data_IF_127813704765
#
_entry.id   IF_127813704765
#
_cell.length_a   1.000
_cell.length_b   1.000
_cell.length_c   1.000
_cell.angle_alpha   90.00
_cell.angle_beta   90.00
_cell.angle_gamma   90.00
#
_symmetry.space_group_name_H-M   'P 1'
#
loop_
_entity.id
_entity.type
_entity.pdbx_description
1 polymer ?
#
# COMPACT_ATOMS: atom_id res chain seq x y z
N UNK A 1 -61.98 1.91 -66.52
CA UNK A 1 -62.28 2.89 -66.20
C UNK A 1 -60.74 3.65 -65.54
N UNK A 2 -59.69 4.96 -65.95
CA UNK A 2 -59.33 5.65 -65.62
C UNK A 2 -57.75 4.78 -65.59
N UNK A 3 -56.68 5.06 -66.39
CA UNK A 3 -56.08 6.25 -66.28
C UNK A 3 -55.48 6.44 -64.81
N UNK A 4 -53.71 6.82 -64.96
CA UNK A 4 -52.46 7.28 -65.98
C UNK A 4 -51.45 6.82 -65.21
N UNK A 5 -50.32 6.67 -66.38
CA UNK A 5 -49.14 7.80 -66.40
C UNK A 5 -48.04 7.13 -66.09
N UNK A 6 -46.61 6.44 -66.57
CA UNK A 6 -45.60 6.65 -66.29
C UNK A 6 -45.30 8.36 -65.15
N UNK A 7 -43.39 8.10 -65.16
CA UNK A 7 -42.38 8.87 -65.47
C UNK A 7 -41.36 8.42 -65.03
N UNK A 8 -40.46 8.60 -66.05
CA UNK A 8 -39.09 8.60 -66.26
C UNK A 8 -37.74 9.81 -65.78
N UNK A 9 -36.50 9.87 -65.16
CA UNK A 9 -35.83 10.43 -64.73
C UNK A 9 -34.43 9.35 -64.23
N UNK A 10 -33.81 8.92 -65.40
CA UNK A 10 -32.23 9.48 -65.80
C UNK A 10 -32.02 10.04 -64.91
N UNK A 11 -30.84 9.68 -64.58
CA UNK A 11 -28.99 9.61 -64.58
C UNK A 11 -28.48 8.79 -64.95
N UNK A 12 -27.42 8.55 -65.73
CA UNK A 12 -26.45 8.03 -66.31
C UNK A 12 -24.89 8.50 -66.19
N UNK A 13 -24.37 7.80 -64.96
CA UNK A 13 -22.63 7.95 -66.13
C UNK A 13 -22.04 7.36 -64.46
N UNK A 14 -20.86 5.81 -64.80
CA UNK A 14 -19.65 6.06 -65.02
C UNK A 14 -19.18 5.86 -63.58
N UNK A 15 -18.44 4.84 -63.04
CA UNK A 15 -17.10 3.73 -64.06
C UNK A 15 -17.31 2.69 -63.74
N UNK A 16 -16.73 1.95 -64.48
CA UNK A 16 -16.58 0.87 -64.72
C UNK A 16 -15.02 0.59 -64.37
N UNK A 17 -14.34 0.02 -63.49
CA UNK A 17 -12.86 -0.98 -63.12
C UNK A 17 -12.82 -1.94 -62.38
N UNK A 18 -11.94 -3.36 -63.64
CA UNK A 18 -12.31 -4.33 -63.51
C UNK A 18 -11.49 -5.09 -62.41
N UNK A 19 -10.92 -6.14 -61.92
CA UNK A 19 -10.79 -7.69 -61.54
C UNK A 19 -11.38 -8.03 -60.50
N UNK A 20 -11.43 -9.43 -60.68
CA UNK A 20 -12.28 -10.70 -59.72
C UNK A 20 -11.05 -11.41 -59.18
N UNK A 21 -10.84 -12.21 -58.18
CA UNK A 21 -11.04 -13.15 -57.75
C UNK A 21 -11.66 -14.18 -56.45
N UNK A 22 -12.72 -14.67 -56.43
CA UNK A 22 -13.40 -15.14 -55.53
C UNK A 22 -12.52 -16.72 -54.99
N UNK A 23 -12.60 -16.57 -53.38
CA UNK A 23 -11.98 -18.04 -52.92
C UNK A 23 -12.86 -18.00 -51.72
N UNK A 24 -13.88 -18.34 -51.49
CA UNK A 24 -14.30 -19.44 -50.10
C UNK A 24 -13.44 -20.17 -49.08
N UNK A 25 -13.41 -19.53 -47.82
CA UNK A 25 -13.11 -20.47 -46.55
C UNK A 25 -13.59 -20.17 -45.29
N UNK A 26 -14.64 -19.59 -45.10
CA UNK A 26 -15.18 -19.06 -43.82
C UNK A 26 -14.79 -20.14 -42.73
N UNK A 27 -13.96 -19.43 -41.96
CA UNK A 27 -13.26 -20.31 -40.46
C UNK A 27 -12.95 -18.97 -39.72
N UNK A 28 -13.96 -18.40 -38.87
CA UNK A 28 -13.62 -17.01 -38.98
C UNK A 28 -12.64 -17.45 -37.20
N UNK A 29 -11.10 -17.65 -37.60
CA UNK A 29 -10.45 -16.82 -36.10
C UNK A 29 -10.56 -15.20 -37.04
N UNK A 30 -11.89 -14.94 -35.68
CA UNK A 30 -11.35 -13.12 -35.74
C UNK A 30 -10.16 -13.07 -34.89
N UNK A 31 -9.22 -12.24 -35.50
CA UNK A 31 -7.84 -11.82 -34.58
C UNK A 31 -8.07 -10.62 -34.36
N UNK A 32 -8.66 -10.57 -32.98
CA UNK A 32 -9.10 -9.31 -32.89
C UNK A 32 -7.47 -8.96 -32.11
N UNK A 33 -6.87 -7.86 -32.52
CA UNK A 33 -5.37 -7.28 -31.86
C UNK A 33 -5.78 -6.78 -30.42
N UNK A 34 -6.35 -8.11 -28.99
CA UNK A 34 -5.75 -7.88 -27.83
C UNK A 34 -4.46 -8.03 -27.95
N UNK A 35 -3.12 -7.23 -27.56
CA UNK A 35 -3.30 -6.49 -26.79
C UNK A 35 -1.74 -7.05 -26.01
N UNK A 36 -0.70 -6.82 -25.83
CA UNK A 36 0.69 -7.28 -25.46
C UNK A 36 0.60 -7.61 -24.12
N UNK A 37 -0.86 -6.91 -23.07
CA UNK A 37 -0.65 -6.32 -21.83
C UNK A 37 -0.23 -8.10 -21.29
N UNK A 38 1.13 -7.67 -19.98
CA UNK A 38 1.40 -8.91 -19.31
C UNK A 38 2.18 -8.53 -18.03
N UNK A 39 1.67 -6.91 -17.73
CA UNK A 39 2.05 -6.37 -16.65
C UNK A 39 1.31 -5.70 -15.96
N UNK A 40 1.21 -5.74 -14.65
CA UNK A 40 0.87 -4.58 -13.90
C UNK A 40 1.30 -4.31 -12.33
N UNK A 41 1.16 -2.95 -11.69
CA UNK A 41 1.36 -2.59 -10.78
C UNK A 41 0.40 -2.54 -9.66
N UNK A 42 0.90 -3.14 -8.68
CA UNK A 42 -0.49 -2.85 -7.53
C UNK A 42 0.00 -2.11 -6.65
N UNK A 43 -0.62 -1.24 -5.99
CA UNK A 43 -0.60 -0.07 -5.53
C UNK A 43 -1.56 0.42 -4.61
N UNK A 44 -1.21 0.60 -3.25
CA UNK A 44 -2.20 1.40 -2.41
C UNK A 44 -1.02 2.43 -1.18
N UNK A 45 -0.28 2.81 -1.00
CA UNK A 45 1.03 2.68 -1.81
C UNK A 45 1.61 1.37 -2.01
N UNK A 46 2.38 1.18 -3.54
CA UNK A 46 3.10 0.12 -3.65
C UNK A 46 3.03 -0.93 -2.51
N UNK A 47 2.12 -2.21 -3.39
CA UNK A 47 2.30 -3.70 -2.29
C UNK A 47 3.50 -4.40 -2.90
N UNK A 48 4.24 -4.78 -1.82
CA UNK A 48 5.15 -5.88 -2.73
C UNK A 48 4.65 -7.54 -2.35
N UNK A 49 5.23 -8.18 -3.03
CA UNK A 49 4.55 -10.03 -3.05
C UNK A 49 3.29 -10.33 -3.18
N UNK A 50 2.86 -9.57 -3.71
CA UNK A 50 1.25 -9.64 -4.08
C UNK A 50 1.25 -10.62 -5.40
N UNK A 51 0.65 -11.59 -5.32
CA UNK A 51 -0.03 -12.30 -6.50
C UNK A 51 -1.28 -11.76 -6.64
N UNK A 52 -1.33 -11.81 -8.04
CA UNK A 52 -2.56 -11.77 -8.75
C UNK A 52 -2.97 -12.90 -10.09
N UNK A 53 -4.61 -13.39 -9.58
CA UNK A 53 -4.58 -13.89 -10.73
C UNK A 53 -5.72 -13.45 -12.16
N UNK A 54 -5.69 -13.86 -13.18
CA UNK A 54 -6.88 -13.29 -14.08
C UNK A 54 -8.04 -14.06 -14.29
N UNK A 55 -8.94 -13.75 -14.07
CA UNK A 55 -10.43 -14.77 -14.11
C UNK A 55 -11.35 -14.00 -14.98
N UNK A 56 -11.49 -15.35 -15.90
CA UNK A 56 -12.73 -15.15 -17.06
C UNK A 56 -13.67 -14.01 -16.43
N UNK A 57 -13.89 -13.39 -16.33
CA UNK A 57 -15.88 -12.32 -16.55
C UNK A 57 -17.07 -13.21 -16.41
N UNK A 58 -17.16 -13.96 -17.24
CA UNK A 58 -18.19 -14.73 -17.51
C UNK A 58 -18.62 -16.23 -16.91
N UNK A 59 -17.12 -16.99 -16.89
CA UNK A 59 -17.26 -18.17 -15.82
C UNK A 59 -16.71 -18.46 -14.70
N UNK A 60 -16.22 -17.26 -14.26
CA UNK A 60 -15.61 -17.01 -12.44
C UNK A 60 -14.40 -18.00 -13.01
N UNK A 61 -13.35 -18.40 -13.94
CA UNK A 61 -12.37 -19.38 -14.24
C UNK A 61 -11.33 -18.98 -14.08
N UNK A 62 -10.35 -19.13 -13.33
CA UNK A 62 -8.92 -18.30 -13.32
C UNK A 62 -8.33 -19.10 -14.08
N UNK A 63 -7.66 -18.31 -15.19
CA UNK A 63 -7.00 -18.41 -16.84
C UNK A 63 -5.47 -18.60 -16.13
N UNK A 64 -4.98 -17.88 -15.16
CA UNK A 64 -3.73 -17.93 -14.90
C UNK A 64 -3.09 -16.68 -13.83
N UNK A 65 -1.96 -17.10 -13.12
CA UNK A 65 -1.44 -16.29 -12.01
C UNK A 65 -0.48 -15.32 -12.35
N UNK A 66 -0.04 -14.17 -11.64
CA UNK A 66 1.25 -13.54 -11.97
C UNK A 66 2.08 -13.84 -11.24
N UNK A 67 3.24 -13.38 -11.06
CA UNK A 67 4.77 -13.35 -9.82
C UNK A 67 4.06 -12.34 -9.06
N UNK A 68 4.62 -12.73 -7.95
CA UNK A 68 4.54 -12.03 -6.58
C UNK A 68 5.26 -10.38 -7.08
N UNK A 69 4.37 -9.26 -6.79
CA UNK A 69 4.86 -8.22 -7.14
C UNK A 69 6.25 -8.04 -6.61
N UNK A 70 6.94 -6.95 -6.71
CA UNK A 70 8.44 -6.37 -6.25
C UNK A 70 8.03 -4.92 -5.49
N UNK A 71 9.14 -4.65 -4.92
CA UNK A 71 9.00 -3.94 -4.26
C UNK A 71 8.09 -2.33 -5.12
N UNK A 72 8.61 -2.17 -6.16
CA UNK A 72 7.67 -0.95 -6.49
C UNK A 72 5.95 -1.26 -7.30
N UNK A 73 5.79 -2.85 -6.99
CA UNK A 73 4.30 -3.42 -7.14
C UNK A 73 4.25 -3.71 -8.27
N UNK A 74 5.46 -3.99 -8.75
CA UNK A 74 4.77 -4.35 -10.48
C UNK A 74 5.04 -5.99 -10.37
N UNK A 75 3.99 -6.46 -11.20
CA UNK A 75 3.86 -7.79 -11.35
C UNK A 75 3.50 -8.39 -12.84
N UNK A 76 4.10 -9.59 -13.74
CA UNK A 76 3.75 -10.12 -14.60
C UNK A 76 3.39 -11.32 -14.86
N UNK A 77 2.60 -10.99 -15.45
CA UNK A 77 1.62 -12.97 -16.08
C UNK A 77 2.38 -13.46 -17.19
N UNK A 78 2.51 -14.65 -17.21
CA UNK A 78 3.02 -15.78 -18.03
C UNK A 78 2.44 -15.50 -19.66
N UNK A 79 1.55 -14.83 -19.93
CA UNK A 79 0.51 -14.77 -21.05
C UNK A 79 -0.05 -13.57 -21.31
N UNK A 80 0.12 -12.88 -22.00
CA UNK A 80 -0.95 -12.05 -22.63
C UNK A 80 -2.79 -11.70 -21.68
N UNK A 81 -3.00 -11.24 -21.33
CA UNK A 81 -4.22 -10.60 -20.16
C UNK A 81 -5.27 -10.41 -21.70
N UNK A 82 -6.76 -10.98 -21.20
CA UNK A 82 -7.32 -11.04 -22.06
C UNK A 82 -8.46 -9.96 -21.72
N UNK A 83 -8.71 -9.10 -22.97
CA UNK A 83 -9.88 -8.10 -22.98
C UNK A 83 -11.14 -8.90 -22.07
N UNK A 84 -11.94 -7.64 -21.26
CA UNK A 84 -12.87 -8.31 -20.27
C UNK A 84 -13.08 -9.38 -19.77
N UNK A 85 -11.40 -9.95 -19.52
CA UNK A 85 -11.21 -10.57 -18.22
C UNK A 85 -11.26 -9.47 -17.18
N UNK A 86 -11.05 -10.16 -15.49
CA UNK A 86 -10.86 -9.63 -14.42
C UNK A 86 -9.02 -9.97 -14.30
N UNK A 87 -8.43 -9.09 -13.59
CA UNK A 87 -7.59 -9.20 -12.64
C UNK A 87 -7.97 -8.97 -11.29
N UNK A 88 -7.65 -10.48 -10.33
CA UNK A 88 -7.69 -9.29 -8.80
C UNK A 88 -6.64 -10.28 -7.63
N UNK A 89 -6.56 -9.92 -6.58
CA UNK A 89 -5.33 -10.14 -5.61
C UNK A 89 -6.09 -11.15 -5.20
N UNK A 90 -5.39 -12.36 -5.25
CA UNK A 90 -5.19 -13.97 -4.52
C UNK A 90 -5.05 -13.79 -3.19
N UNK A 91 -6.42 -14.24 -2.63
CA UNK A 91 -6.38 -14.06 -0.94
C UNK A 91 -5.72 -14.38 -0.40
N UNK A 92 -4.57 -15.34 -0.74
CA UNK A 92 -3.90 -16.42 0.40
C UNK A 92 -2.46 -15.57 0.39
N UNK A 93 -2.32 -14.70 -0.66
CA UNK A 93 -0.65 -14.20 -1.44
C UNK A 93 -1.08 -12.73 -1.28
N UNK A 94 -1.73 -11.98 -0.59
CA UNK A 94 -2.07 -10.60 -0.68
C UNK A 94 -0.12 -9.30 -0.41
N UNK A 95 0.28 -9.67 -0.23
CA UNK A 95 1.42 -8.98 0.05
C UNK A 95 1.63 -8.37 1.49
N UNK A 96 2.50 -7.25 1.34
CA UNK A 96 2.81 -6.35 2.04
C UNK A 96 2.57 -4.96 1.83
N UNK A 97 2.31 -4.41 2.39
CA UNK A 97 2.60 -2.75 2.08
C UNK A 97 2.39 -2.02 3.62
N UNK A 98 4.02 -1.33 2.65
CA UNK A 98 4.70 -0.74 4.11
C UNK A 98 5.69 -1.67 4.52
N UNK A 99 5.87 -2.91 4.44
CA UNK A 99 6.32 -3.83 5.46
C UNK A 99 5.22 -4.65 6.29
N UNK A 100 3.73 -4.29 6.53
CA UNK A 100 2.61 -5.51 6.95
C UNK A 100 2.12 -5.57 6.02
N UNK A 101 1.04 -6.70 6.51
CA UNK A 101 0.32 -7.48 5.50
C UNK A 101 -0.50 -6.62 5.24
N UNK A 102 -1.03 -6.54 3.87
CA UNK A 102 -1.84 -5.85 3.25
C UNK A 102 -3.49 -6.59 3.34
N UNK A 103 -4.45 -5.97 3.93
CA UNK A 103 -5.26 -6.71 4.28
C UNK A 103 -6.68 -6.23 3.56
N UNK A 104 -6.53 -5.24 2.25
CA UNK A 104 -7.62 -5.38 1.44
C UNK A 104 -7.45 -6.01 0.08
N UNK A 105 -8.36 -5.31 -0.83
CA UNK A 105 -8.66 -6.04 -1.89
C UNK A 105 -8.44 -5.25 -3.16
N UNK A 106 -7.88 -5.91 -4.28
CA UNK A 106 -7.22 -5.20 -5.23
C UNK A 106 -8.06 -6.09 -6.83
N UNK A 107 -8.44 -5.32 -7.79
CA UNK A 107 -9.29 -5.79 -8.68
C UNK A 107 -9.08 -4.45 -10.10
N UNK A 108 -9.52 -5.08 -10.93
CA UNK A 108 -9.21 -4.29 -12.17
C UNK A 108 -10.27 -5.08 -13.52
N UNK A 109 -10.76 -4.54 -14.37
CA UNK A 109 -11.02 -5.31 -15.44
C UNK A 109 -10.55 -4.70 -16.80
N UNK A 110 -9.75 -5.44 -17.40
CA UNK A 110 -8.89 -5.15 -18.61
C UNK A 110 -9.46 -4.92 -19.72
N UNK A 111 -9.30 -3.61 -20.13
CA UNK A 111 -9.60 -2.99 -21.75
C UNK A 111 -9.12 -3.37 -22.61
N UNK A 112 -9.64 -3.70 -23.69
CA UNK A 112 -9.17 -4.11 -25.11
C UNK A 112 -8.26 -2.75 -25.18
N UNK A 113 -7.83 -1.63 -25.44
CA UNK A 113 -7.22 -0.50 -25.36
C UNK A 113 -6.07 0.01 -24.21
N UNK A 114 -6.16 -1.19 -22.86
CA UNK A 114 -5.20 -1.32 -22.30
C UNK A 114 -3.55 -1.31 -22.49
N UNK A 115 -2.59 -0.63 -21.64
CA UNK A 115 -1.15 -0.94 -22.15
C UNK A 115 -0.11 -1.25 -20.78
N UNK A 116 0.63 -1.87 -21.71
CA UNK A 116 1.41 -1.99 -20.11
C UNK A 116 2.30 -0.59 -19.52
N UNK A 117 2.55 -1.03 -18.72
CA UNK A 117 1.49 -1.68 -16.93
C UNK A 117 0.15 -1.27 -16.73
N UNK A 118 -0.37 -2.18 -16.29
CA UNK A 118 -2.40 -2.09 -16.28
C UNK A 118 -1.88 -1.49 -14.35
N UNK A 119 -2.85 -0.55 -13.87
CA UNK A 119 -2.38 -0.36 -12.62
C UNK A 119 -3.91 -1.00 -11.96
N UNK A 120 -3.03 -1.38 -10.99
CA UNK A 120 -4.35 -2.39 -9.83
C UNK A 120 -4.45 -2.01 -8.58
N UNK A 121 -5.31 -0.92 -8.21
CA UNK A 121 -5.34 -0.27 -7.12
C UNK A 121 -6.98 -0.01 -6.72
N UNK A 122 -7.12 0.38 -5.47
CA UNK A 122 -8.26 0.02 -4.98
C UNK A 122 -9.60 1.21 -5.79
N UNK A 123 -9.13 2.04 -6.54
CA UNK A 123 -10.29 3.25 -7.60
C UNK A 123 -10.54 2.15 -8.45
N UNK A 124 -9.62 1.32 -8.89
CA UNK A 124 -9.80 0.18 -10.16
C UNK A 124 -10.88 -0.57 -9.18
N UNK A 125 -10.44 -1.64 -8.34
CA UNK A 125 -11.27 -2.14 -7.36
C UNK A 125 -13.02 -1.95 -7.91
N UNK A 126 -13.28 -0.46 -7.33
CA UNK A 126 -14.53 0.24 -7.56
C UNK A 126 -15.13 0.46 -8.79
N UNK A 127 -14.05 0.11 -9.71
CA UNK A 127 -14.71 0.21 -11.08
C UNK A 127 -15.02 -0.97 -11.49
N UNK A 128 -14.08 -1.94 -11.09
CA UNK A 128 -14.43 -3.31 -11.21
C UNK A 128 -15.80 -4.09 -10.59
N UNK A 129 -15.98 -3.43 -9.59
CA UNK A 129 -17.66 -3.75 -8.84
C UNK A 129 -18.29 -3.04 -9.58
N UNK A 130 -18.21 -2.22 -10.85
CA UNK A 130 -19.47 -1.91 -11.71
C UNK A 130 -19.69 0.03 -11.30
N UNK A 131 -18.70 0.39 -10.47
CA UNK A 131 -18.95 2.05 -10.08
C UNK A 131 -18.25 2.44 -11.82
N UNK A 132 -19.16 3.59 -12.09
CA UNK A 132 -18.87 4.16 -13.97
C UNK A 132 -17.12 4.80 -13.63
N UNK A 133 -16.28 5.58 -14.16
CA UNK A 133 -15.49 6.59 -13.76
C UNK A 133 -16.30 7.94 -13.34
N UNK A 134 -17.36 8.15 -14.42
CA UNK A 134 -17.80 9.62 -13.69
C UNK A 134 -18.28 9.80 -12.20
N UNK A 135 -19.13 8.58 -12.05
CA UNK A 135 -20.22 8.42 -10.70
C UNK A 135 -18.71 8.04 -9.89
N UNK A 136 -17.42 7.80 -9.48
CA UNK A 136 -16.57 7.91 -9.00
C UNK A 136 -15.85 8.98 -8.60
N UNK A 137 -15.69 9.69 -9.77
CA UNK A 137 -14.91 11.35 -9.69
C UNK A 137 -16.02 11.87 -8.92
N UNK A 138 -17.56 11.52 -9.30
CA UNK A 138 -18.52 12.64 -8.81
C UNK A 138 -18.38 12.68 -6.89
N UNK A 139 -18.29 11.11 -6.62
CA UNK A 139 -18.14 11.13 -5.60
C UNK A 139 -16.71 11.80 -4.98
N UNK A 140 -15.84 11.54 -5.23
CA UNK A 140 -15.00 12.40 -5.14
C UNK A 140 -14.81 13.54 -4.32
N UNK A 141 -15.37 14.23 -6.12
CA UNK A 141 -15.39 15.96 -6.02
C UNK A 141 -16.51 16.19 -4.85
N UNK A 142 -17.57 15.56 -4.29
CA UNK A 142 -18.56 15.72 -3.89
C UNK A 142 -18.06 15.64 -2.22
N UNK A 143 -17.03 14.73 -2.00
CA UNK A 143 -16.33 14.43 -0.47
C UNK A 143 -15.17 15.73 -0.49
N UNK A 144 -15.06 16.44 -1.50
CA UNK A 144 -14.02 18.36 -1.27
C UNK A 144 -12.51 17.70 -2.01
N UNK A 145 -12.28 16.72 -3.22
CA UNK A 145 -11.13 16.47 -3.63
C UNK A 145 -11.54 16.42 -5.33
N UNK A 146 -11.73 17.96 -5.83
CA UNK A 146 -12.01 18.07 -7.17
C UNK A 146 -11.00 18.62 -8.21
N UNK A 147 -9.78 18.25 -8.05
CA UNK A 147 -8.44 18.25 -8.85
C UNK A 147 -8.38 16.38 -10.02
N UNK A 148 -8.74 15.86 -9.60
CA UNK A 148 -8.75 14.70 -10.61
C UNK A 148 -9.58 14.27 -11.60
N UNK A 149 -9.91 13.79 -12.18
CA UNK A 149 -10.31 13.33 -13.65
C UNK A 149 -10.29 12.11 -14.30
N UNK A 150 -11.13 11.85 -14.87
CA UNK A 150 -11.21 10.19 -15.41
C UNK A 150 -10.50 9.06 -16.02
N UNK A 151 -9.46 10.10 -16.12
CA UNK A 151 -8.24 9.44 -16.91
C UNK A 151 -7.04 9.02 -15.75
N UNK A 152 -7.13 9.99 -14.05
CA UNK A 152 -6.10 9.63 -13.60
C UNK A 152 -6.53 8.77 -12.46
N UNK A 153 -7.91 7.95 -12.52
CA UNK A 153 -8.75 6.98 -11.74
C UNK A 153 -7.38 5.44 -12.54
N UNK A 154 -6.83 5.14 -13.53
CA UNK A 154 -5.89 4.17 -13.89
C UNK A 154 -4.57 4.42 -13.93
N UNK A 155 -4.04 5.69 -13.57
CA UNK A 155 -2.99 6.22 -13.55
C UNK A 155 -2.32 5.70 -11.97
N UNK A 156 -0.96 5.43 -11.90
CA UNK A 156 -0.19 5.00 -10.69
C UNK A 156 -0.05 6.09 -9.65
N UNK A 157 -0.92 6.49 -8.93
CA UNK A 157 -0.41 7.48 -7.76
C UNK A 157 0.94 7.53 -6.81
N UNK A 158 2.06 6.50 -7.01
CA UNK A 158 2.83 6.75 -6.82
C UNK A 158 4.07 6.93 -7.96
N UNK A 159 4.37 7.11 -8.85
CA UNK A 159 4.71 7.65 -10.51
C UNK A 159 4.92 8.53 -10.35
N UNK A 160 3.81 9.81 -9.41
CA UNK A 160 4.09 10.92 -9.80
C UNK A 160 5.05 11.31 -8.29
N UNK A 161 5.00 10.66 -7.16
CA UNK A 161 5.78 11.42 -6.25
C UNK A 161 7.07 10.53 -6.35
N UNK A 162 7.46 9.68 -7.11
CA UNK A 162 8.78 9.07 -7.11
C UNK A 162 9.64 9.79 -7.63
N UNK A 163 9.43 11.40 -8.59
CA UNK A 163 10.26 12.26 -9.55
C UNK A 163 10.35 13.29 -8.89
N UNK A 164 9.83 13.44 -7.50
CA UNK A 164 9.38 15.02 -6.74
C UNK A 164 11.14 15.05 -5.89
N UNK A 165 11.61 15.90 -7.02
CA UNK A 165 13.01 16.75 -6.49
C UNK A 165 12.49 17.86 -5.90
N UNK A 166 11.84 18.62 -6.30
CA UNK A 166 11.09 20.18 -5.93
C UNK A 166 9.94 20.07 -4.93
N UNK A 167 9.28 21.24 -4.50
CA UNK A 167 8.10 20.86 -4.01
C UNK A 167 6.81 20.08 -4.42
N UNK A 168 6.39 19.34 -2.84
CA UNK A 168 5.25 18.60 -3.30
C UNK A 168 4.48 19.13 -3.18
N UNK A 169 3.33 19.16 -4.47
CA UNK A 169 1.73 19.99 -4.32
C UNK A 169 0.47 19.23 -4.25
N UNK A 170 -0.21 19.47 -3.45
CA UNK A 170 -1.74 18.83 -2.88
C UNK A 170 -1.82 18.49 -4.20
N UNK A 171 -2.02 18.78 -5.51
CA UNK A 171 -2.22 18.30 -6.50
C UNK A 171 -1.41 17.14 -7.26
N UNK A 172 -0.34 17.09 -6.43
CA UNK A 172 0.35 15.62 -6.36
C UNK A 172 0.46 14.58 -5.90
N UNK A 173 -0.35 14.67 -4.55
CA UNK A 173 -1.27 14.12 -3.48
C UNK A 173 -2.45 13.38 -3.94
N UNK A 174 -3.25 14.44 -4.60
CA UNK A 174 -4.69 14.03 -5.02
C UNK A 174 -4.97 12.54 -4.70
N UNK A 175 -4.35 11.85 -6.30
CA UNK A 175 -4.16 10.50 -6.96
C UNK A 175 -4.12 9.49 -5.72
N UNK A 176 -3.43 9.87 -4.84
CA UNK A 176 -2.51 8.68 -3.57
C UNK A 176 -3.62 9.01 -2.31
N UNK A 177 -4.43 10.37 -2.47
CA UNK A 177 -5.30 10.20 -1.57
C UNK A 177 -6.48 10.04 -1.74
N UNK A 178 -7.12 9.78 -2.73
CA UNK A 178 -7.82 8.84 -3.67
C UNK A 178 -8.31 7.66 -2.96
N UNK A 179 -7.31 7.00 -3.27
CA UNK A 179 -6.75 5.90 -3.46
C UNK A 179 -6.79 5.26 -2.02
N UNK A 180 -5.98 5.80 -1.40
CA UNK A 180 -6.22 5.34 0.56
C UNK A 180 -7.25 5.71 1.02
N UNK A 181 -8.37 6.48 0.56
CA UNK A 181 -9.52 6.70 1.40
C UNK A 181 -10.60 5.92 0.41
N UNK A 182 -10.39 5.00 -0.31
CA UNK A 182 -11.02 4.29 -1.21
C UNK A 182 -10.80 2.80 -0.29
N UNK A 183 -9.08 2.71 -0.27
CA UNK A 183 -8.83 1.44 0.83
C UNK A 183 -9.49 1.68 2.22
N UNK A 184 -9.11 2.51 2.89
CA UNK A 184 -10.10 2.88 4.23
C UNK A 184 -11.47 2.71 4.08
N UNK A 185 -12.09 3.18 3.22
CA UNK A 185 -13.73 2.94 3.43
C UNK A 185 -13.82 1.42 3.26
N UNK A 186 -12.94 0.76 2.66
CA UNK A 186 -13.45 -0.90 1.77
C UNK A 186 -12.72 -1.71 3.02
N UNK A 187 -11.88 -1.23 3.86
CA UNK A 187 -11.27 -2.20 5.44
C UNK A 187 -12.12 -1.53 6.64
N UNK A 188 -12.69 -0.42 6.93
CA UNK A 188 -13.25 -0.51 7.85
C UNK A 188 -14.87 -0.89 7.31
N UNK A 189 -15.21 -1.15 6.28
CA UNK A 189 -16.63 -1.26 5.78
C UNK A 189 -16.51 -3.33 6.24
N UNK A 190 -15.36 -3.93 5.70
CA UNK A 190 -15.41 -5.14 4.86
C UNK A 190 -16.21 -5.22 3.71
N UNK A 191 -16.75 -4.11 3.04
CA UNK A 191 -17.44 -4.25 1.84
C UNK A 191 -16.03 -4.03 0.63
N UNK A 192 -15.64 -4.90 0.06
CA UNK A 192 -14.33 -5.01 -1.19
C UNK A 192 -14.88 -5.16 -2.35
N UNK A 193 -16.12 -5.42 -2.04
CA UNK A 193 -17.46 -5.89 -3.30
C UNK A 193 -17.94 -4.52 -3.02
N UNK A 194 -17.96 -3.34 -2.62
CA UNK A 194 -18.86 -2.42 -2.82
C UNK A 194 -19.15 -1.58 -4.21
N UNK A 195 -20.18 -1.67 -4.65
CA UNK A 195 -20.44 -0.84 -5.45
C UNK A 195 -21.47 0.80 -5.32
N UNK A 196 -21.92 1.39 -6.28
CA UNK A 196 -22.63 2.16 -6.16
C UNK A 196 -23.78 2.83 -5.35
N UNK A 197 -24.34 1.30 -5.12
CA UNK A 197 -25.73 1.26 -3.94
C UNK A 197 -25.13 1.68 -3.27
N UNK A 198 -24.18 0.35 -2.31
CA UNK A 198 -23.19 0.60 -1.37
C UNK A 198 -22.74 2.26 -0.90
N UNK A 199 -22.02 2.49 -1.94
CA UNK A 199 -21.02 3.93 -1.67
C UNK A 199 -22.25 5.43 -1.74
N UNK A 200 -23.83 5.00 -2.16
CA UNK A 200 -24.88 5.56 -1.96
C UNK A 200 -25.13 5.72 -0.54
N UNK A 201 -25.08 5.08 0.22
CA UNK A 201 -25.52 4.78 1.49
C UNK A 201 -25.08 5.76 2.54
N UNK A 202 -26.15 6.54 2.96
CA UNK A 202 -25.26 7.41 3.74
C UNK A 202 -24.22 7.36 4.75
N UNK A 203 -24.54 6.36 5.71
CA UNK A 203 -23.61 5.90 6.22
C UNK A 203 -22.65 5.25 5.91
N UNK A 204 -22.37 4.89 4.84
CA UNK A 204 -20.59 4.47 3.69
C UNK A 204 -20.50 6.15 3.55
N UNK A 205 -21.54 6.73 3.11
CA UNK A 205 -20.68 8.42 2.58
C UNK A 205 -20.30 8.82 3.85
N UNK A 206 -20.97 8.92 4.81
CA UNK A 206 -20.04 9.53 6.04
C UNK A 206 -18.46 8.95 6.29
N UNK A 207 -18.57 7.48 6.30
CA UNK A 207 -17.19 6.77 6.19
C UNK A 207 -16.43 7.33 5.52
N UNK A 208 -16.36 7.47 4.19
CA UNK A 208 -15.84 7.27 3.13
C UNK A 208 -15.28 9.13 3.18
N UNK A 209 -16.32 10.08 3.59
CA UNK A 209 -15.86 11.17 3.49
C UNK A 209 -15.13 11.47 4.80
N UNK A 210 -15.55 10.92 6.01
CA UNK A 210 -14.68 11.25 7.13
C UNK A 210 -13.13 10.93 6.85
N UNK A 211 -12.74 9.59 6.31
CA UNK A 211 -11.41 9.19 6.06
C UNK A 211 -10.75 10.12 4.79
N UNK A 212 -11.63 10.37 3.73
CA UNK A 212 -10.99 10.93 3.41
C UNK A 212 -10.26 12.83 3.37
N UNK A 213 -11.68 13.10 3.95
CA UNK A 213 -11.19 14.32 5.03
C UNK A 213 -9.80 14.24 5.80
N UNK A 214 -9.67 13.51 6.94
CA UNK A 214 -8.50 12.60 7.49
C UNK A 214 -7.06 12.34 6.45
N UNK A 215 -7.13 11.37 5.52
CA UNK A 215 -6.48 11.58 4.72
C UNK A 215 -6.06 12.78 4.03
N UNK A 216 -6.63 14.02 3.62
CA UNK A 216 -6.26 14.92 3.25
C UNK A 216 -5.35 16.15 4.09
N UNK A 217 -6.09 15.96 5.50
CA UNK A 217 -4.92 16.50 6.82
C UNK A 217 -3.65 16.16 6.87
N UNK A 218 -3.72 14.75 6.69
CA UNK A 218 -2.39 13.79 7.26
C UNK A 218 -1.26 13.84 5.91
N UNK A 219 -1.94 14.48 4.29
CA UNK A 219 -0.95 14.25 3.75
C UNK A 219 -1.57 15.52 2.75
N UNK A 220 -1.00 16.54 2.90
CA UNK A 220 -1.04 17.71 2.18
C UNK A 220 0.47 18.78 2.06
N UNK A 221 0.47 19.87 1.78
CA UNK A 221 1.34 20.32 1.14
C UNK A 221 1.87 21.07 2.52
N UNK A 222 1.07 20.80 3.36
CA UNK A 222 1.40 21.77 4.40
C UNK A 222 2.11 21.62 6.11
N UNK A 223 1.33 20.19 5.56
CA UNK A 223 1.82 19.08 7.22
C UNK A 223 3.45 18.97 6.20
N UNK A 224 3.58 18.53 4.90
CA UNK A 224 5.01 18.41 4.16
C UNK A 224 5.94 19.12 4.93
N UNK A 225 5.34 21.33 4.82
CA UNK A 225 6.30 21.74 5.01
C UNK A 225 6.50 22.20 6.61
N UNK A 226 5.68 21.85 7.45
CA UNK A 226 5.40 22.00 9.04
C UNK A 226 6.51 20.68 9.18
N UNK A 227 5.94 19.10 9.11
CA UNK A 227 7.57 18.35 9.64
C UNK A 227 8.68 18.42 8.75
N UNK A 228 8.64 19.25 7.63
CA UNK A 228 10.12 19.04 7.09
C UNK A 228 10.86 20.14 7.63
N UNK A 229 10.54 21.37 8.25
CA UNK A 229 10.47 22.38 9.12
C UNK A 229 11.18 21.96 10.36
N UNK A 230 10.35 21.30 10.97
CA UNK A 230 10.47 20.52 12.54
C UNK A 230 11.49 19.84 12.45
N UNK A 231 11.79 18.93 11.38
CA UNK A 231 13.11 18.14 11.47
C UNK A 231 14.04 18.61 10.99
N UNK A 232 13.99 19.79 10.30
CA UNK A 232 15.54 20.78 9.33
C UNK A 232 16.75 20.77 10.66
N UNK A 233 16.28 21.03 11.44
CA UNK A 233 18.04 20.57 12.46
C UNK A 233 18.15 19.74 13.36
N UNK A 234 17.49 18.27 13.08
CA UNK A 234 17.68 16.87 13.69
C UNK A 234 19.01 16.48 13.63
N UNK A 235 19.18 16.12 14.34
CA UNK A 235 20.80 15.61 14.13
C UNK A 235 20.83 14.04 13.31
N UNK A 236 19.78 13.41 13.74
CA UNK A 236 19.60 12.21 12.34
C UNK A 236 19.10 12.72 11.39
N UNK A 237 18.67 13.68 10.74
CA UNK A 237 18.07 13.91 9.81
C UNK A 237 19.35 14.18 9.03
N UNK A 238 20.53 13.35 8.43
CA UNK A 238 21.50 13.57 7.42
C UNK A 238 21.07 13.78 6.08
N UNK A 239 20.59 13.79 5.43
CA UNK A 239 20.00 13.67 4.29
C UNK A 239 18.33 14.40 3.99
N UNK A 240 18.10 14.75 2.79
CA UNK A 240 16.79 15.73 2.96
C UNK A 240 15.73 14.32 3.14
N UNK A 241 14.43 14.75 3.74
CA UNK A 241 13.56 13.68 3.46
C UNK A 241 12.98 13.52 2.07
N UNK A 242 12.09 12.43 1.72
CA UNK A 242 11.82 12.37 0.55
C UNK A 242 9.96 12.12 0.38
N UNK A 243 9.23 12.21 -0.63
CA UNK A 243 7.59 12.27 -0.10
C UNK A 243 7.54 11.11 0.10
N UNK A 244 8.13 9.95 -0.15
CA UNK A 244 8.30 8.27 0.77
C UNK A 244 8.19 8.39 1.79
N UNK A 245 8.52 8.73 2.91
CA UNK A 245 9.17 9.05 4.27
C UNK A 245 7.44 9.40 4.70
N UNK A 246 7.28 10.63 3.98
CA UNK A 246 5.94 11.07 4.62
C UNK A 246 4.62 9.87 4.43
N UNK A 247 4.28 9.38 3.30
CA UNK A 247 3.58 8.26 2.69
C UNK A 247 3.39 7.19 3.48
N UNK A 248 4.83 7.12 3.69
CA UNK A 248 5.17 5.85 5.14
C UNK A 248 4.40 6.10 6.71
N UNK A 249 4.80 6.90 7.28
CA UNK A 249 4.30 7.76 7.80
C UNK A 249 2.72 7.79 7.99
N UNK A 250 2.19 8.63 7.04
CA UNK A 250 0.37 8.71 6.85
C UNK A 250 -0.04 7.40 6.86
N UNK A 251 0.35 6.25 6.40
CA UNK A 251 -0.24 5.14 5.89
C UNK A 251 -0.11 4.70 7.38
N UNK A 252 1.09 4.34 8.16
CA UNK A 252 1.17 4.25 9.76
C UNK A 252 -0.13 4.48 11.00
N UNK A 253 -0.25 6.02 10.64
CA UNK A 253 -1.40 6.15 11.04
C UNK A 253 -2.50 6.05 10.87
N UNK A 254 -2.65 5.90 9.27
CA UNK A 254 -4.25 5.43 8.68
C UNK A 254 -4.56 4.20 8.81
N UNK A 255 -3.70 3.15 9.70
CA UNK A 255 -4.15 2.08 9.87
C UNK A 255 -4.49 1.78 11.66
N UNK A 256 -3.86 2.68 12.27
CA UNK A 256 -4.33 2.61 14.04
C UNK A 256 -5.64 3.34 13.48
N UNK A 257 -6.10 4.44 13.03
CA UNK A 257 -7.53 5.20 12.54
C UNK A 257 -8.13 4.04 11.84
N UNK A 258 -7.87 3.51 11.00
CA UNK A 258 -8.75 1.96 10.38
C UNK A 258 -9.20 1.05 11.62
N UNK A 259 -7.99 0.53 12.41
CA UNK A 259 -8.33 -0.55 13.63
C UNK A 259 -9.15 0.25 14.80
N UNK A 260 -9.08 1.42 14.59
CA UNK A 260 -9.90 2.28 15.86
C UNK A 260 -11.44 2.46 15.45
N UNK A 261 -11.81 2.84 13.97
CA UNK A 261 -12.83 2.73 13.09
C UNK A 261 -13.78 1.30 13.71
N UNK A 262 -12.69 0.46 12.85
CA UNK A 262 -13.54 -1.07 13.07
C UNK A 262 -14.03 -1.40 14.73
N UNK A 263 -13.10 -1.04 15.51
CA UNK A 263 -13.51 -1.19 17.32
C UNK A 263 -14.53 -0.63 17.42
N UNK A 264 -14.61 0.74 17.24
CA UNK A 264 -15.78 1.93 17.50
C UNK A 264 -17.10 1.63 16.98
N UNK A 265 -17.35 1.05 15.74
CA UNK A 265 -18.05 0.37 14.81
C UNK A 265 -18.86 -1.02 15.25
N UNK A 266 -17.61 -2.11 15.99
CA UNK A 266 -18.22 -3.14 16.84
C UNK A 266 -18.57 -2.83 17.92
N UNK A 267 -18.43 -1.84 18.47
CA UNK A 267 -18.72 -1.24 19.65
C UNK A 267 -20.42 -0.53 20.07
N UNK A 268 -20.24 -0.40 18.70
CA UNK A 268 -21.76 0.65 18.55
C UNK A 268 -22.55 -0.18 16.78
N UNK A 269 -22.68 -1.71 17.32
CA UNK A 269 -23.51 -1.93 16.92
C UNK A 269 -23.50 -2.09 15.04
N UNK A 270 -22.65 -1.91 14.69
CA UNK A 270 -21.98 -1.40 13.66
C UNK A 270 -22.30 0.00 13.13
N UNK A 271 -22.88 1.38 13.99
CA UNK A 271 -22.65 2.65 13.69
C UNK A 271 -21.76 3.49 13.37
N UNK A 272 -21.02 4.04 12.67
CA UNK A 272 -19.95 4.20 12.24
C UNK A 272 -20.39 5.74 13.43
N UNK A 273 -18.96 5.99 14.23
CA UNK A 273 -19.33 7.30 15.01
C UNK A 273 -17.47 8.34 14.89
N UNK A 274 -17.57 9.18 14.08
CA UNK A 274 -16.86 10.34 13.43
C UNK A 274 -16.11 10.88 14.76
N UNK A 275 -17.14 11.13 15.68
CA UNK A 275 -16.24 11.91 16.74
C UNK A 275 -14.69 11.19 17.26
N UNK A 276 -14.93 9.91 17.41
CA UNK A 276 -13.69 9.21 18.01
C UNK A 276 -12.42 9.01 16.93
N UNK A 277 -12.99 9.44 15.87
CA UNK A 277 -12.21 9.46 14.73
C UNK A 277 -11.29 10.64 14.37
N UNK A 278 -11.88 11.88 14.96
CA UNK A 278 -11.66 13.08 14.85
C UNK A 278 -10.68 13.43 15.81
N UNK A 279 -10.68 12.72 16.96
CA UNK A 279 -9.78 12.90 18.20
C UNK A 279 -8.91 12.06 17.78
N UNK A 280 -8.64 10.90 16.69
CA UNK A 280 -7.51 9.42 16.53
C UNK A 280 -6.66 10.67 15.02
N UNK A 281 -7.43 11.43 14.41
CA UNK A 281 -6.37 12.43 13.50
C UNK A 281 -5.86 13.29 14.16
N UNK A 282 -6.20 13.88 15.53
CA UNK A 282 -5.52 14.82 15.71
C UNK A 282 -3.95 14.06 16.01
N UNK A 283 -4.31 13.27 16.98
CA UNK A 283 -3.32 12.54 17.94
C UNK A 283 -2.24 12.04 16.49
N UNK A 284 -2.69 11.51 15.58
CA UNK A 284 -2.17 11.44 14.24
C UNK A 284 -1.15 12.24 14.22
N UNK A 285 -1.60 13.53 13.65
CA UNK A 285 -1.38 14.89 13.10
C UNK A 285 -0.22 14.95 14.33
N UNK A 286 -0.38 15.15 15.68
CA UNK A 286 0.80 15.13 17.09
C UNK A 286 1.97 14.46 16.55
N UNK A 287 1.75 13.02 16.38
CA UNK A 287 2.51 11.99 15.58
C UNK A 287 3.24 11.93 14.80
N UNK A 288 2.74 12.64 13.87
CA UNK A 288 3.34 12.99 12.86
C UNK A 288 4.98 12.86 12.02
N UNK A 289 5.76 13.68 12.91
CA UNK A 289 7.41 14.19 12.98
C UNK A 289 7.82 12.94 13.53
N UNK A 290 7.09 12.16 14.42
CA UNK A 290 8.32 10.90 14.96
C UNK A 290 8.08 9.89 13.84
N UNK A 291 6.79 9.63 13.38
CA UNK A 291 6.74 8.83 12.04
C UNK A 291 7.49 8.71 11.27
N UNK A 292 7.50 10.26 10.69
CA UNK A 292 8.35 10.59 9.25
C UNK A 292 9.40 10.35 9.56
N UNK A 293 10.37 10.52 11.53
CA UNK A 293 11.47 10.52 11.57
C UNK A 293 11.66 8.90 11.47
N UNK A 294 11.33 8.27 11.86
CA UNK A 294 11.02 6.48 11.97
C UNK A 294 10.87 5.91 10.40
N UNK A 295 10.31 6.59 9.38
CA UNK A 295 10.16 6.03 8.26
C UNK A 295 11.24 6.79 7.39
N UNK A 296 12.28 7.35 7.91
CA UNK A 296 13.76 8.13 7.08
C UNK A 296 14.59 7.72 7.88
N UNK A 297 14.38 7.10 8.93
CA UNK A 297 15.49 5.53 9.53
C UNK A 297 15.63 4.55 9.25
N UNK A 298 14.56 4.17 8.53
CA UNK A 298 14.32 2.76 7.81
C UNK A 298 14.70 2.68 6.89
N UNK A 299 14.37 4.24 6.19
CA UNK A 299 15.48 4.01 4.51
C UNK A 299 17.02 4.54 4.24
N UNK A 300 17.23 5.39 5.61
CA UNK A 300 18.28 5.73 5.41
C UNK A 300 18.88 5.63 6.76
N UNK A 301 19.80 4.00 6.31
CA UNK A 301 20.74 3.57 7.39
C UNK A 301 21.55 4.78 8.08
N UNK A 302 22.02 4.42 9.70
CA UNK A 302 21.93 5.64 10.62
C UNK A 302 23.13 5.72 9.90
N UNK A 303 23.50 6.96 9.29
CA UNK A 303 25.17 7.18 8.48
C UNK A 303 25.86 6.92 9.50
N UNK A 304 26.99 6.29 9.36
CA UNK A 304 28.35 6.07 10.38
C UNK A 304 28.63 7.67 11.33
N UNK A 305 27.78 8.45 11.19
CA UNK A 305 28.57 9.78 11.78
C UNK A 305 27.72 9.30 13.60
N UNK A 306 27.06 8.15 13.45
CA UNK A 306 27.15 7.33 14.79
C UNK A 306 28.11 6.77 15.29
N UNK A 307 28.88 6.37 15.50
CA UNK A 307 29.75 5.13 15.87
C UNK A 307 29.24 4.40 16.58
N UNK A 308 28.86 3.41 16.69
CA UNK A 308 27.83 2.29 16.98
C UNK A 308 28.62 1.60 17.93
N UNK A 309 29.90 1.15 17.65
CA UNK A 309 30.96 0.71 18.55
C UNK A 309 31.09 1.64 19.56
N UNK A 310 31.64 2.97 19.16
CA UNK A 310 31.63 3.87 20.47
C UNK A 310 30.57 3.97 21.55
N UNK A 311 29.38 3.89 20.79
CA UNK A 311 28.07 4.51 21.47
C UNK A 311 27.74 2.89 22.37
N UNK A 312 28.07 1.68 21.97
CA UNK A 312 28.07 0.85 23.09
C UNK A 312 29.13 0.86 23.63
N UNK A 313 30.19 1.28 23.31
CA UNK A 313 31.40 1.12 24.51
C UNK A 313 31.42 2.15 25.91
N UNK A 314 30.29 2.99 25.56
CA UNK A 314 30.15 4.16 26.47
C UNK A 314 28.55 4.26 26.66
N UNK A 315 27.88 3.40 26.89
CA UNK A 315 26.40 3.21 26.84
C UNK A 315 26.08 1.94 27.46
N UNK A 316 26.99 0.40 26.58
CA UNK A 316 26.65 -0.55 27.38
C UNK A 316 27.23 -1.72 27.86
N UNK A 317 28.51 -1.42 27.34
CA UNK A 317 29.93 -2.47 28.02
C UNK A 317 29.89 -2.69 29.86
N UNK A 318 29.67 -1.78 29.77
CA UNK A 318 30.08 -1.44 31.67
C UNK A 318 28.95 -2.88 32.01
N UNK A 319 27.75 -2.91 31.48
CA UNK A 319 27.13 -4.12 32.33
C UNK A 319 26.64 -5.63 31.35
N UNK A 320 26.97 -5.16 29.96
CA UNK A 320 26.78 -6.55 28.88
C UNK A 320 28.08 -6.78 28.43
N UNK A 321 29.10 -6.51 28.75
CA UNK A 321 30.56 -7.12 28.59
C UNK A 321 31.03 -6.21 27.20
N UNK A 322 32.26 -6.44 26.79
CA UNK A 322 32.61 -5.22 25.90
C UNK A 322 31.87 -6.26 24.67
N UNK A 323 32.05 -5.54 23.12
CA UNK A 323 31.60 -5.87 22.04
C UNK A 323 31.67 -7.46 21.34
N UNK A 324 32.70 -7.34 21.58
CA UNK A 324 33.26 -8.74 20.96
C UNK A 324 32.99 -9.98 22.12
N UNK A 325 32.83 -9.97 23.32
CA UNK A 325 32.11 -11.01 23.83
C UNK A 325 31.15 -10.36 24.52
N UNK A 326 30.12 -9.41 23.88
CA UNK A 326 28.60 -8.96 24.54
C UNK A 326 27.67 -10.68 25.21
N UNK A 327 27.02 -10.62 25.94
CA UNK A 327 26.38 -11.07 26.49
C UNK A 327 24.33 -10.88 25.68
N UNK A 328 24.58 -10.16 24.99
CA UNK A 328 23.35 -9.32 24.25
C UNK A 328 23.45 -9.55 22.75
N UNK A 329 24.24 -10.60 22.25
CA UNK A 329 24.12 -10.49 20.69
C UNK A 329 22.92 -10.21 19.63
N UNK A 330 22.92 -9.74 18.88
CA UNK A 330 21.81 -10.53 18.18
C UNK A 330 20.35 -9.44 17.91
N UNK A 331 20.47 -8.20 18.92
CA UNK A 331 19.30 -7.57 19.51
C UNK A 331 19.11 -6.75 18.45
N UNK A 332 17.72 -6.49 18.39
CA UNK A 332 17.31 -5.51 16.90
C UNK A 332 17.21 -4.08 17.39
N UNK A 333 17.11 -3.11 17.41
CA UNK A 333 16.80 -1.66 17.55
C UNK A 333 15.70 -1.45 18.09
N UNK A 334 14.43 -1.90 17.48
CA UNK A 334 12.84 -2.14 18.48
C UNK A 334 13.34 -3.01 19.92
N UNK A 335 14.23 -3.98 19.68
CA UNK A 335 14.38 -4.60 21.32
C UNK A 335 15.04 -3.76 22.15
N UNK A 336 15.87 -3.20 21.65
CA UNK A 336 17.09 -2.25 22.25
C UNK A 336 15.65 -1.44 23.05
N UNK A 337 15.68 -0.65 22.15
CA UNK A 337 14.49 0.14 22.33
C UNK A 337 13.24 0.15 23.52
N UNK A 338 12.58 -1.26 23.14
CA UNK A 338 11.47 -1.93 24.38
C UNK A 338 12.23 -1.84 25.82
N UNK A 339 13.82 -2.06 26.04
CA UNK A 339 13.93 -2.68 26.92
C UNK A 339 14.56 -1.42 27.56
N UNK A 340 14.79 0.22 27.36
CA UNK A 340 15.23 1.13 27.91
C UNK A 340 13.79 1.70 28.16
N UNK A 341 12.92 1.54 27.22
CA UNK A 341 11.21 2.10 27.56
C UNK A 341 10.18 1.64 29.24
N UNK A 342 11.00 0.42 29.02
CA UNK A 342 10.30 -0.70 29.92
C UNK A 342 11.00 -0.51 31.15
N UNK A 343 12.38 0.03 30.89
CA UNK A 343 13.44 -0.05 32.32
C UNK A 343 13.61 -1.58 32.46
N UNK A 344 14.12 -2.18 31.80
CA UNK A 344 14.22 -4.14 31.96
C UNK A 344 16.11 -3.65 32.46
N UNK A 345 16.32 -4.67 33.36
CA UNK A 345 17.55 -4.07 34.07
C UNK A 345 18.21 -3.12 34.44
N UNK A 346 16.95 -2.23 34.33
CA UNK A 346 18.03 -1.08 34.75
C UNK A 346 18.13 0.43 33.86
N UNK A 347 18.03 -0.34 32.45
CA UNK A 347 17.95 0.17 31.34
C UNK A 347 17.27 1.79 30.40
N UNK A 348 16.42 2.35 31.80
CA UNK A 348 15.96 3.14 31.59
C UNK A 348 16.88 4.70 31.60
N UNK A 349 17.56 4.64 32.12
CA UNK A 349 18.89 5.71 32.36
C UNK A 349 19.41 6.00 30.83
N UNK A 350 19.50 5.20 30.17
CA UNK A 350 19.48 5.28 28.46
C UNK A 350 18.15 6.08 27.76
N UNK A 351 17.65 6.22 28.50
CA UNK A 351 16.45 7.47 27.33
C UNK A 351 16.69 8.71 26.84
N UNK A 352 18.04 9.45 27.13
CA UNK A 352 18.72 10.16 26.12
C UNK A 352 19.11 9.58 24.93
N UNK A 353 19.48 8.16 24.76
CA UNK A 353 20.05 8.22 23.49
C UNK A 353 19.17 8.84 22.42
N UNK A 354 19.09 8.90 21.03
CA UNK A 354 18.28 8.92 19.93
C UNK A 354 17.68 7.51 19.45
N UNK A 355 16.52 7.31 18.60
CA UNK A 355 16.52 5.91 17.36
C UNK A 355 17.62 6.09 17.02
N UNK A 356 17.97 6.76 16.34
CA UNK A 356 19.79 6.83 15.48
C UNK A 356 20.58 6.51 15.95
N UNK A 357 21.48 6.11 17.14
CA UNK A 357 21.79 6.06 18.27
C UNK A 357 21.66 4.53 18.53
N UNK A 358 20.42 4.41 18.91
CA UNK A 358 20.48 2.84 19.33
C UNK A 358 20.20 1.83 17.94
N UNK A 359 19.79 2.65 16.61
CA UNK A 359 19.74 1.32 15.67
C UNK A 359 20.97 1.50 15.24
N UNK A 360 22.42 2.67 15.59
CA UNK A 360 23.92 2.29 14.91
C UNK A 360 23.93 1.44 16.24
N UNK A 361 23.69 1.00 17.33
CA UNK A 361 23.92 0.10 18.64
C UNK A 361 23.59 -1.11 17.99
N UNK A 362 22.66 -1.10 17.69
CA UNK A 362 21.91 -2.54 16.90
C UNK A 362 22.56 -3.36 16.32
N UNK A 363 23.05 -2.38 15.45
CA UNK A 363 23.75 -3.10 13.97
C UNK A 363 25.06 -3.34 13.90
N UNK A 364 25.60 -3.24 15.11
CA UNK A 364 27.39 -3.53 15.38
C UNK A 364 27.07 -4.40 16.12
N UNK A 365 26.13 -5.08 16.84
CA UNK A 365 26.02 -5.79 17.89
C UNK A 365 26.34 -7.35 16.57
N UNK A 366 27.24 -8.62 17.61
CA UNK A 366 27.69 -9.18 16.70
C UNK A 366 26.29 -10.30 16.42
N UNK A 367 26.35 -11.53 15.50
CA UNK A 367 25.17 -12.10 15.37
C UNK A 367 24.94 -12.64 16.43
N UNK A 368 23.38 -13.39 16.63
CA UNK A 368 23.05 -14.00 17.76
C UNK A 368 23.98 -15.75 17.78
N UNK A 369 24.35 -16.17 18.30
CA UNK A 369 25.15 -17.61 18.36
C UNK A 369 24.21 -18.73 17.76
N UNK A 370 24.81 -19.17 16.82
CA UNK A 370 23.81 -19.99 15.95
C UNK A 370 23.82 -21.58 17.19
N UNK A 371 22.38 -21.57 17.50
CA UNK A 371 22.00 -22.61 18.54
C UNK A 371 21.72 -23.90 17.36
N UNK A 372 23.37 -24.95 17.12
CA UNK A 372 22.70 -25.87 16.45
C UNK A 372 22.19 -26.83 16.59
N UNK A 373 20.80 -26.96 15.43
CA UNK A 373 19.87 -27.53 16.32
C UNK A 373 20.01 -29.04 15.94
N UNK A 374 20.89 -29.27 16.14
CA UNK A 374 21.21 -31.00 16.27
C UNK A 374 21.62 -31.29 17.82
N UNK A 375 20.67 -31.07 18.96
CA UNK A 375 20.72 -31.39 20.46
C UNK A 375 19.89 -30.25 20.75
N UNK A 376 18.48 -30.97 20.78
CA UNK A 376 17.65 -30.21 21.94
C UNK A 376 18.20 -30.42 23.36
N UNK A 377 18.18 -28.77 23.91
CA UNK A 377 18.55 -28.44 25.39
C UNK A 377 17.70 -29.84 26.04
N UNK A 378 18.86 -30.42 27.06
CA UNK A 378 18.27 -31.87 27.82
C UNK A 378 17.52 -30.88 29.20
N UNK A 379 16.05 -30.95 28.95
CA UNK A 379 14.84 -30.04 29.33
C UNK A 379 15.22 -30.20 30.87
N UNK A 380 15.98 -31.52 31.48
CA UNK A 380 16.30 -31.93 32.51
C UNK A 380 17.37 -31.25 32.81
N UNK A 381 18.34 -31.11 32.22
CA UNK A 381 19.46 -30.50 32.93
C UNK A 381 18.89 -28.75 33.22
N UNK A 382 18.20 -28.03 32.19
CA UNK A 382 17.82 -27.10 32.30
C UNK A 382 17.13 -26.61 33.47
N UNK A 383 16.21 -27.67 33.59
CA UNK A 383 15.37 -27.40 34.55
C UNK A 383 15.90 -27.77 36.22
N UNK A 384 17.24 -28.33 36.15
CA UNK A 384 17.98 -29.04 37.20
C UNK A 384 18.70 -27.56 37.41
N UNK A 385 19.24 -26.97 36.72
CA UNK A 385 19.99 -25.74 36.93
C UNK A 385 19.17 -24.53 36.95
N UNK A 386 18.15 -24.20 36.46
CA UNK A 386 17.23 -22.89 36.74
C UNK A 386 16.30 -22.99 37.39
N UNK A 387 15.55 -23.92 37.37
CA UNK A 387 14.32 -24.37 38.30
C UNK A 387 13.98 -25.04 39.72
N UNK A 388 14.96 -26.32 39.60
CA UNK A 388 14.54 -27.11 40.72
C UNK A 388 15.26 -26.65 42.20
N UNK A 389 15.47 -25.49 41.84
CA UNK A 389 15.77 -24.62 43.07
C UNK A 389 15.07 -23.76 44.12
N UNK A 390 13.88 -23.95 43.25
CA UNK A 390 12.56 -23.19 43.56
C UNK A 390 11.37 -24.49 43.92
N UNK A 391 11.57 -25.17 42.57
CA UNK A 391 9.81 -26.24 41.71
C UNK A 391 10.44 -27.25 42.55
N UNK A 392 11.72 -27.70 42.87
CA UNK A 392 11.69 -29.13 43.33
C UNK A 392 12.48 -29.64 42.32
N UNK A 393 13.40 -30.72 42.66
CA UNK A 393 14.13 -31.56 41.10
C UNK A 393 12.89 -32.24 40.96
N UNK A 394 12.98 -32.57 39.33
CA UNK A 394 12.09 -33.60 38.35
C UNK A 394 12.08 -35.23 39.07
#
# INVERSE_FOLDING_TARGET
MTHYRTHKWIFYLLIILFLAACSDSNNSAVNLPGGDVMQGVAVDPYIEGAVFQEIDADTGAVLQESSPSNALGVFVFPDPLTPGSIIELKDTEKGLHGGAPYLGMLRRVIAAADQNPVVVSPLTTLLANGITPEELIAALHDAGLTSLTTSDLYADPMVRLSNITAEVTDQDLALLQASMAVNAYMEITGLFEAGLIEMNDPAHLAIFDTMLNIIVNLLNTGEFETITAALANDPDVTTPLIPEDFVHAAMAELRTIIALAQEGMANNNGTFDPVIIMQAEQDALQNCVENVKSSYSQRVPASTAHDGALLYHDNCAACHQPLDVTEKPGRTAADIQNAIDNNLGYMGFLSTLTEGEVQAIADVLPAPPVVDPGTPPDGTALYSSNCAGCHNPL
#
